data_IF_963284926608
#
_entry.id   IF_963284926608
#
_cell.length_a   1.000
_cell.length_b   1.000
_cell.length_c   1.000
_cell.angle_alpha   90.00
_cell.angle_beta   90.00
_cell.angle_gamma   90.00
#
_symmetry.space_group_name_H-M   'P 1'
#
loop_
_entity.id
_entity.type
_entity.pdbx_description
1 polymer ?
#
# COMPACT_ATOMS: atom_id res chain seq x y z
N UNK A 1 16.28 -12.75 0.90
CA UNK A 1 15.07 -13.64 -0.45
C UNK A 1 14.32 -12.78 -0.13
N UNK A 2 13.78 -11.90 -1.94
CA UNK A 2 12.74 -11.03 -1.73
C UNK A 2 11.09 -11.37 -0.68
N UNK A 3 10.90 -9.85 -0.40
CA UNK A 3 9.78 -9.74 0.04
C UNK A 3 8.34 -9.98 -0.47
N UNK A 4 8.62 -9.65 -2.18
CA UNK A 4 7.89 -9.94 -3.34
C UNK A 4 8.38 -10.19 -3.83
N UNK A 5 7.85 -11.64 -4.93
CA UNK A 5 8.23 -11.96 -6.07
C UNK A 5 7.11 -12.63 -6.96
N UNK A 6 7.28 -12.09 -8.14
CA UNK A 6 5.92 -12.01 -9.30
C UNK A 6 6.90 -12.50 -10.27
N UNK A 7 6.61 -14.00 -10.60
CA UNK A 7 6.74 -14.16 -12.23
C UNK A 7 6.15 -14.42 -13.34
N UNK A 8 6.19 -14.11 -14.29
CA UNK A 8 5.45 -14.24 -15.60
C UNK A 8 4.15 -14.12 -15.12
N UNK A 9 3.61 -12.70 -14.66
CA UNK A 9 2.04 -12.55 -14.46
C UNK A 9 1.14 -12.27 -14.78
N UNK A 10 0.27 -12.39 -15.25
CA UNK A 10 -0.57 -11.88 -15.88
C UNK A 10 -2.16 -11.64 -15.53
N UNK A 11 -2.56 -10.59 -15.89
CA UNK A 11 -4.05 -9.68 -15.46
C UNK A 11 -5.06 -9.60 -16.68
N UNK A 12 -6.12 -10.55 -16.92
CA UNK A 12 -6.94 -10.48 -18.17
C UNK A 12 -8.46 -10.51 -17.47
N UNK A 13 -9.26 -8.88 -18.18
CA UNK A 13 -10.34 -8.85 -17.50
C UNK A 13 -11.60 -9.13 -18.65
N UNK A 14 -12.02 -9.79 -18.55
CA UNK A 14 -13.47 -9.73 -19.84
C UNK A 14 -14.43 -8.41 -19.77
N UNK A 15 -14.64 -8.02 -21.05
CA UNK A 15 -15.09 -7.34 -21.06
C UNK A 15 -16.43 -7.90 -22.10
N UNK A 16 -16.93 -7.46 -21.63
CA UNK A 16 -18.24 -8.57 -23.29
C UNK A 16 -17.34 -9.69 -23.94
N UNK A 17 -17.21 -9.12 -25.40
CA UNK A 17 -16.54 -9.64 -26.56
C UNK A 17 -14.99 -9.66 -26.81
N UNK A 18 -14.96 -8.38 -25.91
CA UNK A 18 -13.26 -7.78 -25.65
C UNK A 18 -12.64 -8.80 -24.20
N UNK A 19 -11.33 -8.15 -24.55
CA UNK A 19 -10.49 -9.34 -23.29
C UNK A 19 -9.47 -7.47 -23.20
N UNK A 20 -9.95 -7.08 -22.09
CA UNK A 20 -8.29 -6.45 -21.72
C UNK A 20 -7.09 -7.32 -21.01
N UNK A 21 -5.83 -7.31 -21.58
CA UNK A 21 -4.74 -7.56 -20.98
C UNK A 21 -4.10 -6.34 -20.03
N UNK A 22 -4.80 -6.19 -18.52
CA UNK A 22 -4.14 -5.58 -18.08
C UNK A 22 -3.15 -5.16 -17.22
N UNK A 23 -2.37 -7.20 -17.36
CA UNK A 23 -1.05 -7.02 -17.49
C UNK A 23 -0.38 -8.68 -17.64
N UNK A 24 0.72 -8.18 -18.10
CA UNK A 24 1.09 -8.85 -19.32
C UNK A 24 2.73 -9.34 -19.18
N UNK A 25 2.71 -10.65 -18.47
CA UNK A 25 4.47 -11.62 -18.21
C UNK A 25 4.99 -9.90 -17.06
N UNK A 26 4.51 -9.78 -16.24
CA UNK A 26 5.06 -9.13 -15.04
C UNK A 26 6.07 -10.21 -14.92
N UNK A 27 7.12 -9.86 -14.11
CA UNK A 27 8.63 -10.49 -13.42
C UNK A 27 9.09 -9.24 -12.50
N UNK A 28 8.73 -9.20 -11.13
CA UNK A 28 9.49 -8.49 -10.53
C UNK A 28 9.40 -8.76 -9.29
N UNK A 29 10.74 -8.41 -8.38
CA UNK A 29 10.98 -8.98 -7.35
C UNK A 29 11.53 -8.03 -6.53
N UNK A 30 10.87 -7.72 -4.98
CA UNK A 30 11.35 -6.52 -4.16
C UNK A 30 12.01 -7.06 -2.87
N UNK A 31 13.17 -6.58 -2.56
CA UNK A 31 13.96 -6.88 -1.65
C UNK A 31 12.81 -6.32 -0.48
N UNK A 32 13.34 -7.15 0.76
CA UNK A 32 12.86 -6.60 2.31
C UNK A 32 13.55 -5.27 2.39
N UNK A 33 12.78 -4.28 3.40
CA UNK A 33 13.36 -2.87 3.04
C UNK A 33 13.68 -1.86 1.98
N UNK A 34 13.39 -2.20 0.93
CA UNK A 34 12.82 -1.49 -0.25
C UNK A 34 12.28 0.09 -0.38
N UNK A 35 12.73 0.92 -1.04
CA UNK A 35 11.81 1.56 -1.21
C UNK A 35 11.45 2.22 -2.89
N UNK A 36 10.62 1.39 -3.22
CA UNK A 36 10.23 1.34 -4.77
C UNK A 36 8.98 2.39 -4.80
N UNK A 37 9.42 2.88 -6.02
CA UNK A 37 7.41 3.87 -7.16
C UNK A 37 7.42 2.86 -8.06
N UNK A 38 6.06 2.82 -8.37
CA UNK A 38 5.58 2.02 -9.33
C UNK A 38 5.05 3.18 -10.42
N UNK A 39 5.50 3.56 -11.61
CA UNK A 39 4.83 4.38 -12.46
C UNK A 39 4.60 4.40 -13.66
N UNK A 40 3.53 5.13 -14.41
CA UNK A 40 3.75 4.81 -15.61
C UNK A 40 2.18 5.38 -16.32
N UNK A 41 1.96 5.33 -17.18
CA UNK A 41 0.52 6.73 -17.76
C UNK A 41 -0.80 5.63 -17.27
N UNK A 42 -1.67 6.54 -17.42
CA UNK A 42 -3.21 5.95 -16.88
C UNK A 42 -3.31 4.88 -18.22
N UNK A 43 -3.86 3.71 -17.44
CA UNK A 43 -4.00 2.75 -18.22
C UNK A 43 -2.89 1.83 -17.89
N UNK A 44 -1.77 1.75 -17.85
CA UNK A 44 -0.38 1.02 -17.71
C UNK A 44 -0.82 0.05 -17.06
N UNK A 45 -1.41 -0.48 -16.36
CA UNK A 45 -1.59 -1.60 -15.44
C UNK A 45 -0.91 -1.28 -13.89
N UNK A 46 -0.98 -0.03 -13.21
CA UNK A 46 -0.29 0.31 -12.00
C UNK A 46 -1.54 -0.08 -11.04
N UNK A 47 -2.09 -0.02 -11.19
CA UNK A 47 -3.87 -0.08 -10.06
C UNK A 47 -3.88 -1.90 -9.90
N UNK A 48 -4.02 -2.07 -11.35
CA UNK A 48 -3.66 -3.72 -11.21
C UNK A 48 -2.76 -4.70 -10.49
N UNK A 49 -1.85 -4.10 -11.22
CA UNK A 49 -0.23 -4.74 -10.32
C UNK A 49 -0.74 -4.33 -8.48
N UNK A 50 -0.91 -3.20 -8.39
CA UNK A 50 -1.30 -3.23 -6.47
C UNK A 50 -1.85 -3.76 -6.08
N UNK A 51 -3.04 -4.12 -6.56
CA UNK A 51 -4.12 -4.79 -6.39
C UNK A 51 -3.79 -6.11 -5.93
N UNK A 52 -2.95 -7.15 -6.75
CA UNK A 52 -2.90 -8.16 -6.91
C UNK A 52 -1.18 -8.30 -5.62
N UNK A 53 -0.69 -7.41 -5.88
CA UNK A 53 0.38 -7.58 -4.85
C UNK A 53 -0.37 -7.18 -3.13
N UNK A 54 -1.50 -6.10 -3.17
CA UNK A 54 -2.29 -6.51 -1.98
C UNK A 54 -3.34 -7.25 -1.66
N UNK A 55 -3.01 -8.45 -2.54
CA UNK A 55 -4.18 -9.75 -2.60
C UNK A 55 -5.51 -9.01 -2.33
N UNK A 56 -5.64 -7.67 -2.87
CA UNK A 56 -7.44 -7.20 -3.42
C UNK A 56 -7.87 -7.88 -4.64
N UNK A 57 -6.73 -8.63 -5.06
CA UNK A 57 -7.39 -9.15 -6.84
C UNK A 57 -6.01 -10.36 -6.98
N UNK A 58 -6.34 -11.52 -8.10
CA UNK A 58 -6.09 -12.63 -8.15
C UNK A 58 -5.44 -12.30 -10.10
N UNK A 59 -3.76 -13.20 -10.02
CA UNK A 59 -3.50 -13.11 -11.34
C UNK A 59 -4.22 -14.07 -12.47
N UNK A 60 -4.45 -14.22 -13.72
CA UNK A 60 -4.93 -14.94 -14.37
C UNK A 60 -4.42 -16.35 -14.18
N UNK A 61 -2.77 -15.95 -14.62
CA UNK A 61 -2.27 -17.00 -15.05
C UNK A 61 -0.82 -16.11 -14.03
N UNK A 62 0.24 -17.31 -13.90
CA UNK A 62 1.91 -16.75 -13.38
C UNK A 62 1.43 -17.20 -11.51
N UNK A 63 3.13 -16.61 -11.21
CA UNK A 63 3.12 -17.05 -10.06
C UNK A 63 3.18 -15.51 -8.67
N UNK A 64 3.20 -15.55 -8.03
CA UNK A 64 3.23 -14.41 -7.01
C UNK A 64 3.28 -15.53 -5.57
N UNK A 65 4.67 -14.75 -4.58
CA UNK A 65 4.95 -15.06 -3.58
C UNK A 65 5.32 -13.54 -2.91
N UNK A 66 4.65 -13.86 -1.93
CA UNK A 66 4.87 -13.17 -0.28
C UNK A 66 5.66 -13.86 0.55
N UNK A 67 7.10 -13.45 0.93
CA UNK A 67 8.36 -14.22 1.14
C UNK A 67 7.57 -15.66 1.09
N UNK A 68 7.77 -16.29 1.90
CA UNK A 68 8.01 -18.15 1.34
C UNK A 68 6.33 -18.70 1.31
N UNK A 69 5.37 -17.56 1.21
CA UNK A 69 4.20 -17.90 0.71
C UNK A 69 3.94 -18.04 -0.99
N UNK A 70 3.17 -19.24 -1.37
CA UNK A 70 2.82 -19.03 -2.68
C UNK A 70 1.12 -18.35 -2.30
N UNK A 71 0.78 -17.10 -2.75
CA UNK A 71 -0.34 -16.66 -2.78
C UNK A 71 -1.22 -16.59 -3.53
N UNK A 72 -0.52 -16.82 -5.15
CA UNK A 72 -1.66 -17.13 -6.21
C UNK A 72 -2.25 -18.43 -6.08
N UNK A 73 -2.25 -19.62 -5.24
CA UNK A 73 -2.75 -20.48 -4.43
C UNK A 73 -3.77 -20.42 -3.82
N UNK A 74 -4.09 -19.02 -3.26
CA UNK A 74 -4.72 -19.07 -1.52
C UNK A 74 -5.81 -19.01 -2.03
N UNK A 75 -6.94 -19.13 -1.36
CA UNK A 75 -8.36 -19.07 -1.45
C UNK A 75 -8.44 -17.66 -0.80
N UNK A 76 -10.03 -16.92 -0.74
CA UNK A 76 -9.94 -15.94 -0.43
C UNK A 76 -9.98 -15.45 1.01
N UNK A 77 -10.05 -16.62 1.63
CA UNK A 77 -9.96 -16.41 3.50
C UNK A 77 -9.08 -16.40 4.03
N UNK A 78 -7.83 -17.09 3.13
CA UNK A 78 -6.61 -16.87 3.22
C UNK A 78 -5.67 -15.56 2.28
N UNK A 79 -6.11 -15.26 1.39
CA UNK A 79 -6.02 -13.86 0.90
C UNK A 79 -6.36 -12.79 2.04
N UNK A 80 -7.91 -12.62 2.50
CA UNK A 80 -8.16 -11.66 3.79
C UNK A 80 -7.12 -11.42 4.57
N UNK A 81 -6.86 -13.18 5.34
CA UNK A 81 -5.79 -13.15 6.03
C UNK A 81 -4.44 -12.68 6.53
N UNK A 82 -3.77 -12.81 5.15
CA UNK A 82 -2.36 -12.48 4.70
C UNK A 82 -2.64 -10.96 4.90
N UNK A 83 -3.80 -10.40 3.99
CA UNK A 83 -3.89 -9.18 3.72
C UNK A 83 -4.17 -7.77 4.96
N UNK A 84 -4.77 -8.51 5.61
CA UNK A 84 -4.67 -8.26 7.08
C UNK A 84 -3.74 -8.34 7.87
N UNK A 85 -2.50 -9.28 7.49
CA UNK A 85 -1.32 -9.43 8.51
C UNK A 85 0.12 -8.41 8.12
N UNK A 86 0.31 -8.53 6.63
CA UNK A 86 1.14 -8.85 5.84
C UNK A 86 0.86 -7.47 4.85
N UNK A 87 0.02 -6.80 5.11
CA UNK A 87 -0.17 -5.64 3.95
C UNK A 87 -0.67 -4.71 4.57
N UNK A 88 -0.47 -3.24 4.72
CA UNK A 88 -0.41 -2.20 4.81
C UNK A 88 -1.12 -1.41 3.60
N UNK A 89 -2.33 -0.53 3.93
CA UNK A 89 -2.78 0.17 2.37
C UNK A 89 -3.11 1.69 2.82
N UNK A 90 -2.26 2.70 1.93
CA UNK A 90 -2.46 3.81 1.75
C UNK A 90 -3.29 4.18 0.57
N UNK A 91 -4.77 4.86 0.60
CA UNK A 91 -4.96 5.40 -0.36
C UNK A 91 -5.26 7.01 -0.77
N UNK A 92 -5.31 7.51 -1.87
CA UNK A 92 -5.46 9.04 -2.24
C UNK A 92 -6.15 9.24 -1.32
N UNK A 93 -7.43 8.57 -1.37
CA UNK A 93 -9.16 8.82 -0.74
C UNK A 93 -9.15 8.85 1.05
N UNK A 94 -8.01 8.39 1.02
CA UNK A 94 -8.18 8.08 2.59
C UNK A 94 -8.60 6.94 3.26
N UNK A 95 -9.92 6.53 2.71
CA UNK A 95 -11.03 5.43 2.95
C UNK A 95 -10.93 5.49 4.11
N UNK A 96 -11.06 6.38 5.11
CA UNK A 96 -11.59 6.68 6.69
C UNK A 96 -13.20 6.39 6.55
N UNK A 97 -13.29 5.72 7.96
CA UNK A 97 -14.87 5.31 8.39
C UNK A 97 -15.01 6.92 8.98
N UNK A 98 -15.90 7.61 8.29
CA UNK A 98 -16.75 9.00 8.60
C UNK A 98 -17.19 9.31 10.03
N UNK A 99 -17.39 8.12 10.63
CA UNK A 99 -18.70 8.08 11.99
C UNK A 99 -17.68 8.01 13.21
N UNK A 100 -16.29 7.41 12.60
CA UNK A 100 -15.41 6.90 13.84
C UNK A 100 -14.47 7.64 13.88
N UNK A 101 -13.82 7.52 15.01
CA UNK A 101 -12.60 8.44 15.79
C UNK A 101 -11.53 8.11 14.94
N UNK A 102 -10.53 9.17 15.06
CA UNK A 102 -9.21 9.11 14.63
C UNK A 102 -8.70 6.86 15.02
N UNK A 103 -8.75 7.29 16.24
CA UNK A 103 -8.30 5.60 17.06
C UNK A 103 -9.10 4.89 17.01
N UNK A 104 -10.21 4.78 16.73
CA UNK A 104 -11.22 3.67 15.89
C UNK A 104 -11.13 3.29 14.92
N UNK A 105 -10.84 4.21 13.77
CA UNK A 105 -10.24 3.86 12.66
C UNK A 105 -8.61 3.01 12.51
N UNK A 106 -8.12 3.34 13.61
CA UNK A 106 -6.68 2.73 13.37
C UNK A 106 -7.10 1.56 14.32
N UNK A 107 -7.76 1.21 15.26
CA UNK A 107 -8.02 -0.04 15.90
C UNK A 107 -8.74 -0.93 14.23
N UNK A 108 -9.54 -0.95 13.11
CA UNK A 108 -10.03 -1.33 12.70
C UNK A 108 -9.45 -2.85 12.23
N UNK A 109 -7.96 -2.77 11.67
CA UNK A 109 -7.47 -4.04 10.89
C UNK A 109 -6.72 -4.92 12.32
N UNK A 110 -6.42 -4.50 13.78
CA UNK A 110 -6.47 -5.20 14.81
C UNK A 110 -8.02 -6.30 15.51
N UNK A 111 -9.05 -5.59 14.85
CA UNK A 111 -10.11 -5.98 15.07
C UNK A 111 -10.40 -7.38 14.10
N UNK A 112 -9.90 -7.51 12.98
CA UNK A 112 -10.24 -8.22 11.83
C UNK A 112 -8.80 -9.42 12.37
N UNK A 113 -7.92 -9.51 12.89
CA UNK A 113 -7.07 -9.85 13.73
C UNK A 113 -7.29 -10.38 14.79
N UNK A 114 -8.37 -10.24 15.17
CA UNK A 114 -9.10 -11.31 16.41
C UNK A 114 -7.81 -10.63 17.82
N UNK A 115 -7.23 -9.07 17.80
CA UNK A 115 -6.89 -8.57 19.03
C UNK A 115 -7.51 -8.33 20.13
N UNK A 116 -7.01 -8.73 21.37
CA UNK A 116 -7.80 -8.29 22.63
C UNK A 116 -7.98 -6.52 22.02
N UNK A 117 -9.18 -6.03 22.72
CA UNK A 117 -9.56 -4.53 23.06
C UNK A 117 -8.39 -3.90 23.96
N UNK A 118 -7.74 -4.19 25.04
CA UNK A 118 -6.51 -3.60 25.61
C UNK A 118 -5.48 -3.47 24.71
N UNK A 119 -5.13 -4.47 24.08
CA UNK A 119 -4.28 -4.63 23.13
C UNK A 119 -4.19 -3.62 21.85
N UNK A 120 -5.70 -3.26 20.56
CA UNK A 120 -5.51 -2.66 19.76
C UNK A 120 -5.84 -1.33 20.69
N UNK A 121 -5.97 -0.81 21.60
CA UNK A 121 -5.80 0.25 22.28
C UNK A 121 -4.37 1.05 22.27
N UNK A 122 -3.78 0.02 22.71
CA UNK A 122 -2.62 0.60 22.83
C UNK A 122 -1.83 0.46 21.59
N UNK A 123 -2.05 -0.56 21.09
CA UNK A 123 -1.30 -0.29 19.57
C UNK A 123 -1.81 0.74 18.72
N UNK A 124 -3.12 1.40 18.87
CA UNK A 124 -3.54 2.68 17.73
C UNK A 124 -3.32 3.57 18.50
N UNK A 125 -2.74 3.64 20.00
CA UNK A 125 -2.43 4.99 20.46
C UNK A 125 -1.08 5.17 19.82
N UNK A 126 -0.01 4.07 20.25
CA UNK A 126 1.48 3.82 19.34
C UNK A 126 1.37 4.25 17.88
N UNK A 127 0.58 3.82 17.25
CA UNK A 127 0.63 4.20 15.93
C UNK A 127 -0.32 5.96 15.51
N UNK A 128 -0.45 6.45 16.41
CA UNK A 128 -0.96 7.90 16.00
C UNK A 128 0.12 8.45 16.43
N UNK A 129 0.73 8.14 17.83
CA UNK A 129 1.70 8.53 18.06
C UNK A 129 2.81 8.74 17.04
N UNK A 130 2.98 8.03 16.39
CA UNK A 130 3.98 7.65 15.54
C UNK A 130 4.47 8.47 14.00
N UNK A 131 2.70 9.36 14.07
CA UNK A 131 2.23 9.95 13.05
C UNK A 131 2.15 11.12 13.30
N UNK A 132 2.64 11.71 14.42
CA UNK A 132 2.54 13.19 15.18
C UNK A 132 0.77 13.41 15.69
N UNK A 133 -0.05 12.39 15.64
CA UNK A 133 -1.39 12.67 15.91
C UNK A 133 -1.98 12.29 17.73
N UNK A 134 -0.98 12.54 18.33
CA UNK A 134 -1.49 11.91 19.70
C UNK A 134 -2.50 12.70 20.49
N UNK A 135 -2.68 14.32 19.98
CA UNK A 135 -3.71 14.88 20.46
C UNK A 135 -5.19 14.76 19.29
N UNK A 136 -5.26 14.24 18.54
CA UNK A 136 -6.43 14.34 17.84
C UNK A 136 -6.88 12.55 17.55
N UNK A 137 -6.58 12.35 19.04
CA UNK A 137 -7.09 10.31 18.69
C UNK A 137 -8.56 10.17 18.89
N UNK A 138 -9.31 11.45 19.31
CA UNK A 138 -10.66 11.15 19.38
C UNK A 138 -11.59 11.94 18.70
N UNK A 139 -10.44 12.50 17.55
CA UNK A 139 -11.27 13.41 16.17
C UNK A 139 -12.07 12.33 15.51
N UNK A 140 -12.83 13.11 14.34
CA UNK A 140 -13.10 12.48 13.52
C UNK A 140 -12.90 12.86 12.12
N UNK A 141 -12.94 12.22 10.89
CA UNK A 141 -12.25 12.38 9.87
C UNK A 141 -12.85 13.76 9.48
N UNK A 142 -14.26 14.50 9.96
CA UNK A 142 -14.78 15.84 9.56
C UNK A 142 -13.96 16.66 10.16
N UNK A 143 -13.24 16.50 11.41
CA UNK A 143 -12.82 17.40 11.95
C UNK A 143 -11.49 17.98 12.09
N UNK A 144 -11.05 16.62 11.05
CA UNK A 144 -9.13 16.85 10.58
C UNK A 144 -9.11 17.53 8.86
N UNK A 145 -8.15 18.01 9.15
CA UNK A 145 -7.41 18.33 7.67
C UNK A 145 -7.15 17.03 6.72
N UNK A 146 -6.58 17.05 5.23
CA UNK A 146 -6.28 16.50 4.46
C UNK A 146 -5.16 15.60 5.24
N UNK A 147 -3.79 16.10 5.34
CA UNK A 147 -3.08 15.76 5.79
C UNK A 147 -3.51 15.10 7.16
N UNK A 148 -3.82 15.40 8.01
CA UNK A 148 -3.85 14.65 8.96
C UNK A 148 -5.14 12.94 9.22
N UNK A 149 -5.82 13.34 8.28
CA UNK A 149 -6.55 12.16 7.34
C UNK A 149 -5.36 11.40 6.48
N UNK A 150 -4.94 11.53 6.07
CA UNK A 150 -3.42 10.97 5.89
C UNK A 150 -2.62 9.97 6.60
N UNK A 151 -2.29 10.75 8.02
CA UNK A 151 -1.73 10.86 8.67
C UNK A 151 -2.28 9.66 9.46
N UNK A 152 -3.80 9.42 10.17
CA UNK A 152 -4.62 8.11 10.66
C UNK A 152 -4.73 6.99 9.20
N UNK A 153 -4.55 7.37 8.49
CA UNK A 153 -4.82 6.53 7.29
C UNK A 153 -3.49 5.47 7.25
N UNK A 154 -2.27 6.14 7.08
CA UNK A 154 -0.79 5.82 7.43
C UNK A 154 -0.61 4.96 8.75
N UNK A 155 -1.22 5.46 9.59
CA UNK A 155 -1.73 4.85 11.14
C UNK A 155 -1.98 3.13 11.20
N UNK A 156 -3.31 3.57 10.23
CA UNK A 156 -3.96 2.13 10.39
C UNK A 156 -3.49 1.30 9.63
N UNK A 157 -2.72 1.51 8.67
CA UNK A 157 -1.67 0.73 7.44
C UNK A 157 -0.56 0.07 8.34
N UNK A 158 -0.51 0.88 9.45
CA UNK A 158 1.33 0.41 10.23
C UNK A 158 0.77 -0.27 11.32
N UNK A 159 0.04 -0.32 11.66
CA UNK A 159 -1.21 -0.51 13.46
C UNK A 159 -0.59 -2.75 13.69
N UNK A 160 -0.46 -2.78 12.41
CA UNK A 160 -0.41 -4.21 12.12
C UNK A 160 0.59 -5.02 11.76
N UNK A 161 1.64 -3.73 11.90
CA UNK A 161 2.87 -4.15 11.24
C UNK A 161 3.32 -4.82 10.42
N UNK A 162 3.05 -4.84 9.18
CA UNK A 162 3.05 -5.16 7.94
C UNK A 162 3.77 -5.63 7.29
N UNK A 163 4.20 -6.69 6.91
CA UNK A 163 5.98 -6.30 6.18
C UNK A 163 5.92 -5.55 4.63
N UNK A 164 4.89 -4.76 4.19
CA UNK A 164 4.82 -3.90 3.60
C UNK A 164 3.74 -3.10 3.39
N UNK A 165 4.17 -1.84 3.05
CA UNK A 165 2.99 -0.90 2.98
C UNK A 165 2.91 -0.51 1.56
N UNK A 166 2.10 -0.22 0.88
CA UNK A 166 1.88 0.05 -0.68
C UNK A 166 0.77 1.20 -0.24
N UNK A 167 1.07 2.28 -1.15
CA UNK A 167 1.21 3.77 -1.22
C UNK A 167 0.43 4.01 -2.83
N UNK A 168 -1.26 4.19 -2.94
CA UNK A 168 -1.48 4.52 -4.17
C UNK A 168 -2.03 6.20 -4.43
N UNK A 169 -1.04 6.88 -4.65
CA UNK A 169 -0.98 8.16 -5.00
C UNK A 169 -1.26 8.78 -3.88
N UNK A 170 -0.10 8.62 -2.97
CA UNK A 170 -0.38 9.14 -1.85
C UNK A 170 -0.24 10.74 -0.78
N UNK A 171 -0.07 11.64 -2.02
CA UNK A 171 -0.18 13.12 -1.98
C UNK A 171 -1.63 13.33 -2.87
N UNK A 172 -2.18 12.73 -3.93
CA UNK A 172 -2.69 13.30 -4.67
C UNK A 172 -3.88 14.13 -4.63
N UNK A 173 -4.21 14.08 -3.25
CA UNK A 173 -5.53 15.14 -2.68
C UNK A 173 -4.90 15.73 -1.25
N UNK A 174 -3.42 15.88 -1.52
CA UNK A 174 -2.98 17.37 -0.76
C UNK A 174 -2.46 18.34 -1.48
N UNK A 175 -2.27 19.64 -0.25
CA UNK A 175 -1.82 20.69 -0.88
C UNK A 175 0.00 20.17 -1.01
N UNK A 176 0.35 20.43 -1.81
CA UNK A 176 2.13 21.15 -2.19
C UNK A 176 2.85 20.56 -0.70
N UNK A 177 2.84 21.10 0.43
CA UNK A 177 3.32 21.69 1.49
C UNK A 177 2.98 19.89 2.68
N UNK A 178 1.76 20.14 2.45
CA UNK A 178 1.29 18.83 3.21
C UNK A 178 1.39 17.40 2.46
N UNK A 179 1.71 17.52 1.06
CA UNK A 179 2.47 16.27 0.84
C UNK A 179 3.68 15.93 0.78
N UNK A 180 4.37 17.30 1.07
CA UNK A 180 5.61 16.79 1.20
C UNK A 180 6.15 16.39 3.17
N UNK A 181 5.73 16.86 3.47
CA UNK A 181 5.04 16.53 5.68
C UNK A 181 4.81 14.66 5.15
N UNK A 182 3.91 14.61 4.37
CA UNK A 182 3.43 12.71 3.79
C UNK A 182 4.40 12.11 3.38
N UNK A 183 5.46 12.37 2.58
CA UNK A 183 6.70 12.10 2.04
C UNK A 183 7.71 11.92 3.01
N UNK A 184 8.09 13.19 3.64
CA UNK A 184 8.86 12.81 4.56
C UNK A 184 8.37 11.95 5.66
N UNK A 185 7.51 11.48 6.17
CA UNK A 185 6.78 10.71 7.26
C UNK A 185 7.15 9.17 6.17
N UNK A 186 6.61 8.94 4.91
CA UNK A 186 7.41 7.98 4.13
C UNK A 186 8.73 7.85 4.35
N UNK A 187 9.95 8.34 4.01
CA UNK A 187 11.14 8.44 4.03
C UNK A 187 11.45 7.99 5.64
N UNK A 188 11.11 8.78 6.76
CA UNK A 188 11.50 7.88 7.88
C UNK A 188 10.96 6.66 8.27
N UNK A 189 9.57 5.88 7.87
CA UNK A 189 9.53 4.66 7.63
C UNK A 189 10.01 3.81 7.16
N UNK A 190 10.99 3.97 6.27
CA UNK A 190 12.05 3.20 5.43
C UNK A 190 12.93 3.48 6.40
N UNK A 191 13.39 4.36 6.61
CA UNK A 191 14.65 4.30 7.88
C UNK A 191 14.31 3.49 9.08
N UNK A 192 13.17 3.60 9.63
CA UNK A 192 12.67 2.27 10.72
C UNK A 192 12.23 0.60 10.08
N UNK A 193 13.07 0.57 8.74
CA UNK A 193 13.19 -1.01 8.10
C UNK A 193 11.83 -1.51 7.18
N UNK A 194 10.85 -0.55 7.15
CA UNK A 194 9.93 -0.39 6.72
C UNK A 194 9.79 -0.83 4.51
N UNK A 195 9.34 -2.12 4.09
CA UNK A 195 9.51 -1.81 2.36
C UNK A 195 8.02 -1.15 2.49
N UNK A 196 8.31 -0.39 1.62
CA UNK A 196 7.57 0.78 0.55
C UNK A 196 7.59 0.45 -0.67
N UNK A 197 6.03 0.72 -1.53
CA UNK A 197 5.66 0.47 -2.49
C UNK A 197 4.50 1.55 -2.77
N UNK A 198 4.83 2.94 -3.56
CA UNK A 198 4.68 3.90 -3.86
C UNK A 198 3.85 3.75 -5.53
N UNK A 199 2.42 3.87 -5.94
CA UNK A 199 2.25 4.13 -7.26
C UNK A 199 1.64 5.49 -7.66
N UNK A 200 2.74 6.41 -8.19
CA UNK A 200 2.02 7.72 -8.73
C UNK A 200 2.35 8.09 -10.19
N UNK A 201 1.81 8.77 -10.65
CA UNK A 201 1.83 9.21 -11.51
C UNK A 201 3.05 10.64 -12.11
N UNK A 202 3.57 11.45 -10.61
CA UNK A 202 4.62 12.51 -10.32
C UNK A 202 5.83 11.99 -10.00
N UNK A 203 6.69 12.47 -11.06
CA UNK A 203 8.01 12.16 -10.99
C UNK A 203 8.81 12.65 -9.93
N UNK A 204 8.82 13.90 -8.76
CA UNK A 204 9.21 14.02 -7.39
C UNK A 204 8.58 13.32 -6.53
N UNK A 205 7.55 12.83 -6.87
CA UNK A 205 7.38 11.31 -5.50
C UNK A 205 8.08 10.01 -5.88
N UNK A 206 8.32 9.81 -7.21
CA UNK A 206 8.90 8.76 -7.43
C UNK A 206 10.37 8.94 -7.24
N UNK A 207 11.13 10.09 -7.53
CA UNK A 207 12.45 10.53 -7.09
C UNK A 207 12.65 10.13 -5.78
N UNK A 208 11.93 9.98 -4.85
CA UNK A 208 12.31 10.07 -2.97
C UNK A 208 12.59 8.04 -2.93
N UNK A 209 12.27 7.46 -3.83
CA UNK A 209 12.45 6.14 -3.86
C UNK A 209 13.62 5.44 -4.33
N UNK A 210 14.34 4.29 -3.96
CA UNK A 210 15.60 3.73 -4.59
C UNK A 210 15.80 2.79 -5.69
N UNK A 211 14.24 2.60 -6.21
CA UNK A 211 13.83 2.10 -6.99
C UNK A 211 12.50 2.36 -8.00
N UNK A 212 12.87 2.70 -9.05
CA UNK A 212 11.56 3.74 -9.72
C UNK A 212 11.14 1.69 -10.88
N UNK A 213 10.39 1.30 -11.15
CA UNK A 213 9.63 0.39 -12.09
C UNK A 213 8.40 1.53 -12.69
N UNK A 214 8.99 1.51 -14.35
CA UNK A 214 7.84 2.18 -15.05
C UNK A 214 7.10 1.10 -15.65
N UNK A 215 5.47 1.08 -15.83
CA UNK A 215 4.81 0.26 -16.75
C UNK A 215 4.50 1.30 -17.75
N UNK A 216 3.87 0.27 -18.88
CA UNK A 216 3.33 0.58 -20.10
C UNK A 216 2.69 -1.28 -20.34
N UNK A 217 1.28 -0.23 -20.75
CA UNK A 217 0.55 -1.82 -21.57
C UNK A 217 0.97 -2.88 -20.77
N UNK A 218 0.18 -2.77 -19.62
CA UNK A 218 0.73 -4.11 -18.77
C UNK A 218 1.97 -4.90 -18.39
N UNK A 219 2.67 -4.06 -18.81
CA UNK A 219 4.19 -4.42 -18.79
C UNK A 219 5.81 -3.65 -18.19
N UNK A 220 6.70 -4.17 -17.78
CA UNK A 220 7.32 -3.29 -17.48
C UNK A 220 8.15 -2.49 -18.33
N UNK A 221 8.60 -1.52 -18.30
CA UNK A 221 9.41 -0.60 -19.94
C UNK A 221 10.63 -0.27 -19.13
N UNK A 222 10.81 0.04 -17.87
CA UNK A 222 12.00 0.49 -17.49
C UNK A 222 11.86 -0.11 -15.93
N UNK A 223 13.37 -0.26 -14.81
CA UNK A 223 13.42 -0.49 -13.88
C UNK A 223 14.63 -0.03 -13.39
N UNK A 224 14.97 0.56 -12.85
CA UNK A 224 15.77 1.73 -12.47
C UNK A 224 16.53 1.42 -10.75
N UNK A 225 17.63 1.48 -10.49
CA UNK A 225 17.90 1.48 -9.01
C UNK A 225 18.40 2.85 -9.21
N UNK A 226 18.38 3.64 -8.12
CA UNK A 226 18.86 4.89 -7.75
C UNK A 226 20.04 4.27 -6.74
N UNK A 227 21.10 4.49 -6.37
CA UNK A 227 22.30 4.42 -5.98
C UNK A 227 22.93 5.55 -5.15
#
# INVERSE_FOLDING_TARGET
MPVIRLEDLHRHYAMGVSVVNALDGISLDVPQNAYMAIMGPSGSGKSTLMNIIGCLDRPTSGEYWLGAQAVSRLNDKQLARIRNREIGFVFQTFNLLPRMSALANVEVPLIYAGARREERIRKALAALEMVGLSDRVMHRPSEMSGGQRQRVAIARALVTEPSILLADEPTGNLDSVTGQGIMELFNKLHDLGNTLIVVTHEPDIAERADRIVRLSDGRIVGDETRT
#
